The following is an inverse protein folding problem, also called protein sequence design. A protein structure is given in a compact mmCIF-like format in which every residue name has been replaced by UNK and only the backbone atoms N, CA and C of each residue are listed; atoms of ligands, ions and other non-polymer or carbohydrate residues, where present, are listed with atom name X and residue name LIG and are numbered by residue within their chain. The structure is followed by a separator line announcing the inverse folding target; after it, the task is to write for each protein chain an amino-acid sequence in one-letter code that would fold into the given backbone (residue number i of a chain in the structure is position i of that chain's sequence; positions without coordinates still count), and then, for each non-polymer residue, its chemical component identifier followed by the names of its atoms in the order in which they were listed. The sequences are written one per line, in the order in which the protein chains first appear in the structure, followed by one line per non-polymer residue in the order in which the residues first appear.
data_IF_154928829151
#
_entry.id   IF_154928829151
#
_cell.length_a   1.000
_cell.length_b   1.000
_cell.length_c   1.000
_cell.angle_alpha   90.00
_cell.angle_beta   90.00
_cell.angle_gamma   90.00
#
_symmetry.space_group_name_H-M   'P 1'
#
loop_
_entity.id
_entity.type
_entity.pdbx_description
1 polymer ?
#
# COMPACT_ATOMS: atom_id res chain seq x y z
N UNK A 1 8.28 -24.83 2.90
CA UNK A 1 8.79 -23.77 2.91
C UNK A 1 9.28 -23.50 1.59
N UNK A 2 9.20 -22.93 0.61
CA UNK A 2 10.43 -22.83 -0.56
C UNK A 2 11.62 -21.78 -0.13
N UNK A 3 12.72 -22.41 -0.62
CA UNK A 3 13.83 -22.03 -1.03
C UNK A 3 14.17 -20.58 -2.19
N UNK A 4 14.90 -19.55 -1.87
CA UNK A 4 15.12 -18.93 -3.04
C UNK A 4 15.08 -19.09 -4.18
N UNK A 5 16.61 -20.17 -4.22
CA UNK A 5 16.06 -21.13 -5.60
C UNK A 5 15.04 -22.12 -6.70
N UNK A 6 14.08 -21.92 -5.37
CA UNK A 6 12.50 -22.59 -5.88
C UNK A 6 11.96 -21.37 -6.40
N UNK A 7 11.61 -20.63 -5.56
CA UNK A 7 10.87 -19.49 -5.79
C UNK A 7 11.13 -18.49 -7.07
N UNK A 8 12.60 -18.58 -7.22
CA UNK A 8 12.82 -17.77 -8.65
C UNK A 8 12.60 -18.83 -10.38
N UNK A 9 12.91 -20.29 -9.47
CA UNK A 9 12.48 -21.01 -11.04
C UNK A 9 11.04 -20.74 -11.10
N UNK A 10 10.20 -20.45 -10.44
CA UNK A 10 8.96 -20.29 -10.83
C UNK A 10 8.30 -18.94 -11.03
N UNK A 11 9.16 -18.57 -11.33
CA UNK A 11 9.03 -16.76 -12.01
C UNK A 11 8.37 -16.53 -13.37
N UNK A 12 8.63 -17.66 -14.03
CA UNK A 12 8.55 -18.11 -15.38
C UNK A 12 7.32 -19.10 -15.73
N UNK A 13 6.57 -19.06 -14.87
CA UNK A 13 5.74 -20.69 -14.82
C UNK A 13 4.81 -19.98 -15.82
N UNK A 14 4.30 -21.43 -16.86
CA UNK A 14 3.27 -21.35 -17.49
C UNK A 14 1.75 -21.19 -16.69
N UNK A 15 1.08 -21.04 -17.42
CA UNK A 15 -0.45 -20.98 -17.14
C UNK A 15 -0.71 -21.78 -16.19
N UNK A 16 -0.78 -23.31 -16.12
CA UNK A 16 -0.93 -24.89 -15.10
C UNK A 16 -0.14 -24.42 -14.89
N UNK A 17 1.17 -24.66 -14.85
CA UNK A 17 1.91 -24.09 -13.57
C UNK A 17 1.55 -23.28 -12.48
N UNK A 18 0.81 -22.05 -12.73
CA UNK A 18 0.50 -21.04 -12.39
C UNK A 18 -1.05 -21.41 -11.41
N UNK A 19 -2.07 -21.47 -12.02
CA UNK A 19 -2.89 -22.11 -11.45
C UNK A 19 -2.63 -23.27 -10.40
N UNK A 20 -1.62 -24.03 -10.35
CA UNK A 20 -1.05 -25.13 -9.20
C UNK A 20 -0.44 -24.06 -8.05
N UNK A 21 0.19 -23.18 -8.58
CA UNK A 21 0.97 -22.72 -7.79
C UNK A 21 0.17 -21.77 -7.14
N UNK A 22 -1.09 -21.26 -7.15
CA UNK A 22 -1.93 -20.52 -6.28
C UNK A 22 -2.96 -21.36 -5.69
N UNK A 23 -3.38 -22.85 -6.28
CA UNK A 23 -3.75 -23.49 -5.62
C UNK A 23 -2.96 -23.99 -4.58
N UNK A 24 -2.10 -24.86 -4.16
CA UNK A 24 -0.97 -24.79 -3.39
C UNK A 24 -1.05 -23.43 -2.15
N UNK A 25 -1.01 -22.17 -2.66
CA UNK A 25 -0.83 -21.01 -1.77
C UNK A 25 -2.09 -20.81 -0.83
N UNK A 26 -3.21 -20.98 -1.58
CA UNK A 26 -4.68 -20.98 -1.02
C UNK A 26 -5.04 -21.97 0.00
N UNK A 27 -4.61 -23.16 -0.10
CA UNK A 27 -4.15 -24.36 1.10
C UNK A 27 -3.51 -23.68 2.04
N UNK A 28 -1.92 -23.63 1.90
CA UNK A 28 -1.39 -22.73 3.08
C UNK A 28 -2.51 -21.64 3.45
N UNK A 29 -3.15 -20.56 3.09
CA UNK A 29 -3.86 -19.48 3.42
C UNK A 29 -5.09 -19.89 4.26
N UNK A 30 -5.74 -21.03 3.98
CA UNK A 30 -6.80 -21.94 4.50
C UNK A 30 -6.12 -22.30 5.56
N UNK A 31 -5.35 -22.99 6.23
CA UNK A 31 -4.96 -23.56 7.26
C UNK A 31 -4.90 -22.54 8.01
N UNK A 32 -4.44 -21.52 7.75
CA UNK A 32 -4.03 -20.08 9.05
C UNK A 32 -4.83 -19.01 8.74
N UNK A 33 -6.21 -19.00 7.58
CA UNK A 33 -7.04 -18.23 7.32
C UNK A 33 -8.19 -18.73 7.06
N UNK A 34 -8.90 -19.65 7.34
CA UNK A 34 -9.71 -20.12 6.59
C UNK A 34 -10.69 -19.53 5.41
N UNK A 35 -11.87 -19.35 6.26
CA UNK A 35 -13.05 -18.32 5.71
C UNK A 35 -13.32 -16.65 6.44
N UNK A 36 -12.17 -16.16 6.81
CA UNK A 36 -12.47 -14.81 7.04
C UNK A 36 -11.71 -13.67 6.63
N UNK A 37 -11.68 -12.76 6.16
CA UNK A 37 -11.52 -11.94 5.36
C UNK A 37 -11.53 -10.85 6.34
N UNK A 38 -10.50 -10.14 6.94
CA UNK A 38 -10.63 -9.31 7.60
C UNK A 38 -10.24 -7.84 6.81
N UNK A 39 -10.97 -6.46 7.35
CA UNK A 39 -10.52 -5.59 6.78
C UNK A 39 -10.49 -4.01 7.70
N UNK A 40 -9.82 -3.22 7.60
CA UNK A 40 -9.53 -2.23 8.43
C UNK A 40 -9.92 -0.74 7.31
N UNK A 41 -10.81 -0.32 7.82
CA UNK A 41 -11.08 1.23 7.01
C UNK A 41 -10.34 2.42 7.51
N UNK A 42 -9.50 3.01 6.44
CA UNK A 42 -8.67 4.12 6.63
C UNK A 42 -8.61 4.89 5.99
N UNK A 43 -8.69 6.73 6.45
CA UNK A 43 -8.07 7.48 5.57
C UNK A 43 -7.11 7.26 5.06
N UNK A 44 -7.05 7.85 4.01
CA UNK A 44 -5.58 8.49 3.39
C UNK A 44 -5.06 9.68 3.34
N UNK A 45 -4.16 10.12 4.34
CA UNK A 45 -3.89 11.77 4.24
C UNK A 45 -2.60 12.13 3.83
N UNK A 46 -2.17 12.48 2.24
CA UNK A 46 -0.77 12.52 2.17
C UNK A 46 -0.65 13.66 2.68
N UNK A 47 0.25 13.56 4.09
CA UNK A 47 0.57 15.14 4.03
C UNK A 47 1.76 15.94 3.99
N UNK A 48 2.36 15.21 2.64
CA UNK A 48 3.28 16.40 1.93
C UNK A 48 3.48 15.13 0.51
N UNK A 49 3.79 16.33 -0.86
CA UNK A 49 4.09 15.68 -2.13
C UNK A 49 5.46 15.94 -2.43
N UNK A 50 6.08 16.54 -1.35
CA UNK A 50 7.40 17.22 -1.28
C UNK A 50 8.15 15.69 -0.79
N UNK A 51 9.23 15.99 -1.98
CA UNK A 51 10.07 14.33 -1.56
C UNK A 51 11.54 14.98 -2.58
N UNK A 52 12.39 14.69 -1.69
CA UNK A 52 14.35 14.61 -2.40
C UNK A 52 14.53 13.69 -3.31
N UNK A 53 13.45 12.70 -2.95
CA UNK A 53 13.97 11.89 -4.07
C UNK A 53 13.62 11.33 -5.48
N UNK A 54 13.92 11.51 -6.67
CA UNK A 54 12.93 11.11 -7.75
C UNK A 54 13.46 10.07 -8.74
N UNK A 55 12.21 9.15 -7.87
CA UNK A 55 11.70 7.55 -8.38
C UNK A 55 10.85 7.73 -9.48
N UNK A 56 10.89 7.29 -10.60
CA UNK A 56 10.85 7.76 -11.55
C UNK A 56 8.90 6.47 -11.78
N UNK A 57 9.41 6.00 -10.78
CA UNK A 57 7.71 5.71 -11.11
C UNK A 57 6.70 5.94 -9.82
N UNK A 58 7.34 6.98 -9.32
CA UNK A 58 6.40 7.62 -8.41
C UNK A 58 6.21 9.15 -8.62
N UNK A 59 4.05 9.21 -8.94
CA UNK A 59 3.46 9.75 -9.18
C UNK A 59 3.21 11.13 -7.96
N UNK A 60 3.70 10.74 -7.59
CA UNK A 60 3.63 11.91 -5.67
C UNK A 60 4.38 13.09 -5.71
N UNK A 61 5.87 12.51 -6.44
CA UNK A 61 6.93 13.04 -6.35
C UNK A 61 6.97 14.47 -6.66
N UNK A 62 7.13 15.43 -5.80
CA UNK A 62 7.45 17.03 -5.79
C UNK A 62 8.64 17.79 -5.32
N UNK A 63 9.77 17.89 -6.14
CA UNK A 63 10.84 17.88 -6.03
C UNK A 63 10.62 19.75 -4.91
N UNK A 64 11.41 19.66 -3.32
CA UNK A 64 11.44 20.84 -2.70
C UNK A 64 11.25 22.13 -3.29
N UNK A 65 12.26 21.94 -4.28
CA UNK A 65 11.92 23.25 -5.16
C UNK A 65 11.19 23.83 -5.69
N UNK A 66 9.92 22.74 -6.37
CA UNK A 66 8.87 22.96 -6.98
C UNK A 66 8.06 23.93 -6.40
N UNK A 67 7.29 24.93 -7.52
CA UNK A 67 6.43 25.52 -6.57
C UNK A 67 4.92 24.73 -6.35
N UNK A 68 4.93 23.37 -6.81
CA UNK A 68 4.18 22.55 -6.66
C UNK A 68 3.71 21.82 -5.43
N UNK A 69 4.88 21.99 -4.78
CA UNK A 69 5.03 21.39 -3.44
C UNK A 69 4.65 21.65 -2.69
N UNK A 70 3.47 20.67 -1.50
CA UNK A 70 2.83 21.53 -0.19
C UNK A 70 3.07 20.38 0.70
N UNK A 71 3.00 20.87 1.88
CA UNK A 71 2.58 20.30 2.98
C UNK A 71 0.89 20.81 3.40
N UNK A 72 0.39 19.77 4.02
CA UNK A 72 -1.10 20.18 4.33
C UNK A 72 -1.35 20.46 5.91
N UNK A 73 -2.55 21.88 5.84
CA UNK A 73 -2.16 22.22 7.25
C UNK A 73 -2.64 21.63 8.31
N UNK A 74 -2.90 22.01 9.84
CA UNK A 74 -3.14 20.73 10.58
C UNK A 74 -4.70 21.05 10.68
N UNK A 75 -5.21 22.03 10.09
CA UNK A 75 -6.97 22.31 10.27
C UNK A 75 -7.22 21.22 8.96
N UNK A 76 -6.89 21.19 8.07
CA UNK A 76 -7.08 20.63 7.07
C UNK A 76 -6.95 19.12 6.96
N UNK A 77 -5.63 18.35 7.73
CA UNK A 77 -5.64 17.31 8.00
C UNK A 77 -7.10 16.79 9.35
N UNK A 78 -7.07 17.59 10.49
CA UNK A 78 -7.79 17.03 11.43
C UNK A 78 -9.54 17.08 10.17
N UNK A 79 -9.57 18.22 9.75
CA UNK A 79 -10.93 17.94 8.55
C UNK A 79 -10.93 16.50 7.70
N UNK A 80 -10.20 15.99 7.13
CA UNK A 80 -9.94 14.91 6.64
C UNK A 80 -10.01 13.37 7.73
N UNK A 81 -9.42 13.56 8.55
CA UNK A 81 -9.75 12.74 9.70
C UNK A 81 -11.11 12.47 10.19
N UNK A 82 -11.69 14.20 10.64
CA UNK A 82 -13.03 13.80 11.01
C UNK A 82 -14.43 13.05 9.75
N UNK A 83 -13.78 13.22 8.71
CA UNK A 83 -14.53 13.26 7.44
C UNK A 83 -15.01 11.84 7.51
N UNK A 84 -13.23 11.09 7.83
CA UNK A 84 -12.98 9.81 7.84
C UNK A 84 -13.36 8.89 8.74
N UNK A 85 -14.01 9.58 9.89
CA UNK A 85 -14.55 9.14 11.03
C UNK A 85 -16.07 8.83 10.45
N UNK A 86 -16.62 10.12 9.80
CA UNK A 86 -18.29 10.01 10.25
C UNK A 86 -18.32 8.89 8.78
N UNK A 87 -17.33 8.63 8.05
CA UNK A 87 -17.49 7.57 7.09
C UNK A 87 -17.21 6.20 7.50
N UNK A 88 -16.70 5.31 9.17
CA UNK A 88 -16.39 4.96 9.74
C UNK A 88 -14.94 3.92 9.68
N UNK A 89 -14.47 5.18 9.30
CA UNK A 89 -12.71 4.77 9.27
C UNK A 89 -12.42 4.65 11.00
N UNK A 90 -11.51 3.51 11.14
CA UNK A 90 -11.39 3.41 12.39
C UNK A 90 -9.28 3.66 12.71
N UNK A 91 -8.84 4.11 11.50
CA UNK A 91 -7.19 4.34 11.08
C UNK A 91 -6.78 5.37 10.62
N UNK A 92 -5.77 6.15 10.27
CA UNK A 92 -5.29 7.12 9.67
C UNK A 92 -4.12 7.01 8.92
N UNK A 93 -3.96 6.57 7.62
CA UNK A 93 -2.83 6.48 6.72
C UNK A 93 -2.14 7.90 6.50
N UNK A 94 -0.99 8.21 6.91
CA UNK A 94 -0.35 9.53 6.77
C UNK A 94 1.09 8.80 5.98
N UNK A 95 0.46 9.89 4.90
CA UNK A 95 1.76 9.34 3.40
C UNK A 95 2.80 10.57 3.42
N UNK A 96 3.88 10.46 3.12
CA UNK A 96 5.11 11.26 3.62
C UNK A 96 5.79 10.97 2.31
N UNK A 97 6.59 12.22 1.66
CA UNK A 97 7.55 12.54 1.12
C UNK A 97 8.79 12.11 2.26
N UNK A 98 10.07 11.90 1.14
CA UNK A 98 11.41 11.97 2.09
C UNK A 98 11.95 13.24 2.59
N UNK A 99 12.35 13.71 3.29
CA UNK A 99 12.89 14.90 3.32
C UNK A 99 13.92 15.31 2.71
#
# INVERSE_FOLDING_TARGET
MLSRKDAIALANCDKEELEHLCSEAAKVRDTYWPNTLTYSRKVFIPLTNMCRDTCGYCTFVKHPDSGQGNILSRDRVLSDVLKGQQQGCKEALFSLGEK
#
